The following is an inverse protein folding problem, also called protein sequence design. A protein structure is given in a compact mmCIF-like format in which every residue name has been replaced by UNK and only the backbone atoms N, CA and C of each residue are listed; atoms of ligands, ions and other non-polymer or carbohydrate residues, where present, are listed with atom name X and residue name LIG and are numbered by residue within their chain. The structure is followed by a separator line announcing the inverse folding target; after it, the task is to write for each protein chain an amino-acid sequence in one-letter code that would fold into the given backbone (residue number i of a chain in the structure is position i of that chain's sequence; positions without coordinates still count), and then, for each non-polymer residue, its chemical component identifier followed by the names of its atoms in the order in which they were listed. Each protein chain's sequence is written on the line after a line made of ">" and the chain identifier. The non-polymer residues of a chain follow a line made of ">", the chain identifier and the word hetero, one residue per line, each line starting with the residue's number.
data_IF_109357725117
#
_entry.id   IF_109357725117
#
_cell.length_a   1.000
_cell.length_b   1.000
_cell.length_c   1.000
_cell.angle_alpha   90.00
_cell.angle_beta   90.00
_cell.angle_gamma   90.00
#
_symmetry.space_group_name_H-M   'P 1'
#
loop_
_entity.id
_entity.type
_entity.pdbx_description
1 polymer ?
#
# COMPACT_ATOMS: atom_id res chain seq x y z
N UNK A 1 -8.21 -18.65 15.39
CA UNK A 1 -6.45 -19.09 14.93
C UNK A 1 -5.47 -18.01 15.36
N UNK A 2 -5.42 -16.77 15.24
CA UNK A 2 -4.54 -16.17 15.55
C UNK A 2 -3.62 -15.98 17.25
N UNK A 3 -4.67 -16.29 18.31
CA UNK A 3 -4.13 -16.50 19.86
C UNK A 3 -3.31 -17.75 19.64
N UNK A 4 -4.08 -18.70 18.79
CA UNK A 4 -3.28 -20.34 19.36
C UNK A 4 -1.96 -20.45 18.60
N UNK A 5 -2.07 -19.90 17.04
CA UNK A 5 -0.42 -19.78 16.79
C UNK A 5 0.31 -19.07 17.44
N UNK A 6 -0.11 -17.86 18.06
CA UNK A 6 0.89 -16.80 19.42
C UNK A 6 1.44 -18.06 20.61
N UNK A 7 0.42 -19.16 20.79
CA UNK A 7 0.73 -19.62 22.04
C UNK A 7 1.56 -20.81 21.35
N UNK A 8 1.33 -21.69 20.65
CA UNK A 8 2.38 -22.61 19.64
C UNK A 8 3.62 -21.88 19.28
N UNK A 9 3.83 -20.15 19.38
CA UNK A 9 5.27 -20.01 19.02
C UNK A 9 5.88 -19.62 20.43
N UNK A 10 5.18 -20.07 21.32
CA UNK A 10 5.86 -19.50 22.70
C UNK A 10 5.63 -17.78 23.15
N UNK A 11 4.68 -17.30 22.05
CA UNK A 11 4.67 -15.41 22.18
C UNK A 11 4.06 -15.37 23.25
N UNK A 12 3.37 -16.29 23.89
CA UNK A 12 2.04 -15.97 24.70
C UNK A 12 1.87 -17.09 25.87
N UNK A 13 1.45 -16.62 26.87
CA UNK A 13 1.06 -17.34 28.07
C UNK A 13 -0.35 -18.69 27.92
N UNK A 14 -0.02 -19.77 28.42
CA UNK A 14 -1.47 -20.63 28.39
C UNK A 14 -2.55 -19.74 28.94
N UNK A 15 -2.45 -19.24 29.64
CA UNK A 15 -3.84 -18.58 30.06
C UNK A 15 -4.78 -18.20 28.86
N UNK A 16 -3.77 -17.19 28.35
CA UNK A 16 -4.88 -16.76 26.71
C UNK A 16 -5.38 -17.60 25.76
N UNK A 17 -5.03 -19.25 26.05
CA UNK A 17 -5.42 -19.90 25.11
C UNK A 17 -6.59 -20.92 25.91
N UNK A 18 -6.84 -20.76 26.83
CA UNK A 18 -7.63 -21.67 27.94
C UNK A 18 -9.24 -21.53 27.55
N UNK A 19 -9.43 -20.62 27.26
CA UNK A 19 -11.24 -20.53 26.75
C UNK A 19 -11.56 -21.17 25.52
N UNK A 20 -10.14 -21.44 25.07
CA UNK A 20 -10.40 -22.12 23.77
C UNK A 20 -10.45 -23.77 23.55
N UNK A 21 -9.92 -23.86 24.76
CA UNK A 21 -9.61 -25.33 25.50
C UNK A 21 -10.44 -26.43 25.38
N UNK A 22 -11.78 -26.12 25.81
CA UNK A 22 -13.03 -27.26 25.85
C UNK A 22 -13.08 -27.56 24.57
N UNK A 23 -13.67 -26.72 23.88
CA UNK A 23 -13.75 -26.57 22.28
C UNK A 23 -12.67 -27.60 21.15
N UNK A 24 -10.70 -27.66 21.77
CA UNK A 24 -10.78 -28.37 20.80
C UNK A 24 -10.16 -29.44 21.30
N UNK A 25 -10.35 -29.76 22.97
CA UNK A 25 -10.57 -31.31 23.78
C UNK A 25 -11.92 -31.75 23.10
N UNK A 26 -12.66 -31.35 22.93
CA UNK A 26 -14.55 -31.75 22.44
C UNK A 26 -14.20 -32.09 21.00
N UNK A 27 -13.51 -31.43 19.79
CA UNK A 27 -12.88 -32.01 18.63
C UNK A 27 -12.46 -33.29 18.81
N UNK A 28 -11.33 -33.21 19.36
CA UNK A 28 -10.47 -33.95 19.57
C UNK A 28 -10.79 -35.90 20.22
N UNK A 29 -11.69 -35.42 21.18
CA UNK A 29 -12.47 -36.73 21.60
C UNK A 29 -13.66 -37.18 20.92
N UNK A 30 -14.39 -36.07 19.96
CA UNK A 30 -15.62 -36.73 19.09
C UNK A 30 -15.26 -37.50 17.59
N UNK A 31 -14.00 -37.58 17.65
CA UNK A 31 -12.87 -37.45 16.46
C UNK A 31 -13.02 -36.66 15.36
N UNK A 32 -13.72 -35.78 15.75
CA UNK A 32 -13.95 -34.72 14.49
C UNK A 32 -12.17 -34.45 13.72
N UNK A 33 -11.46 -34.48 14.89
CA UNK A 33 -10.35 -33.94 14.78
C UNK A 33 -9.33 -34.88 15.10
N UNK A 34 -8.67 -35.80 14.10
CA UNK A 34 -7.79 -36.85 14.46
C UNK A 34 -6.36 -36.07 14.30
N UNK A 35 -5.86 -36.29 15.79
CA UNK A 35 -4.50 -35.55 16.01
C UNK A 35 -3.42 -36.78 16.56
N UNK A 36 -2.41 -36.81 16.02
CA UNK A 36 -1.37 -38.10 17.05
C UNK A 36 -1.02 -37.70 17.99
N UNK A 37 -1.77 -38.08 19.33
CA UNK A 37 -1.75 -37.17 20.24
C UNK A 37 -0.67 -38.61 21.25
N UNK A 38 0.03 -38.25 21.71
CA UNK A 38 0.81 -39.35 22.77
C UNK A 38 -0.53 -39.52 23.81
N UNK A 39 -0.88 -40.65 24.63
CA UNK A 39 -1.76 -40.74 25.76
C UNK A 39 -1.72 -40.37 26.97
N UNK A 40 -0.16 -39.53 27.27
CA UNK A 40 -0.01 -38.75 28.01
C UNK A 40 -0.31 -37.37 28.13
N UNK A 41 -0.31 -37.00 26.81
CA UNK A 41 -0.82 -35.43 26.08
C UNK A 41 -1.97 -35.42 25.90
N UNK A 42 -3.09 -37.04 25.66
CA UNK A 42 -4.54 -36.88 25.42
C UNK A 42 -5.05 -36.80 26.84
N UNK A 43 -4.36 -36.98 28.04
CA UNK A 43 -4.64 -37.27 29.65
C UNK A 43 -4.90 -35.91 29.71
N UNK A 44 -3.63 -35.07 29.39
CA UNK A 44 -3.29 -33.63 30.11
C UNK A 44 -4.37 -32.50 29.29
N UNK A 45 -5.14 -32.90 27.84
CA UNK A 45 -5.40 -32.15 26.75
C UNK A 45 -7.08 -32.23 27.78
N UNK A 46 -7.22 -33.92 28.16
CA UNK A 46 -8.56 -33.86 28.83
C UNK A 46 -8.94 -33.52 30.33
N UNK A 47 -7.58 -33.40 30.86
CA UNK A 47 -7.43 -32.83 32.31
C UNK A 47 -7.72 -31.27 32.46
N UNK A 48 -7.05 -31.02 31.57
CA UNK A 48 -6.85 -29.28 31.61
C UNK A 48 -8.17 -28.81 30.70
N UNK A 49 -8.83 -29.89 29.54
CA UNK A 49 -9.94 -28.69 28.65
C UNK A 49 -10.75 -29.33 28.86
N UNK A 50 -11.61 -30.63 29.43
CA UNK A 50 -12.71 -31.16 29.87
C UNK A 50 -13.00 -30.89 31.15
N UNK A 51 -12.36 -31.56 31.87
CA UNK A 51 -12.30 -31.99 33.35
C UNK A 51 -11.86 -30.07 34.17
N UNK A 52 -11.43 -29.24 33.59
CA UNK A 52 -11.33 -27.82 33.96
C UNK A 52 -9.87 -27.99 35.22
N UNK A 53 -8.91 -28.77 35.50
CA UNK A 53 -8.41 -29.11 36.46
C UNK A 53 -7.44 -27.87 36.41
N UNK A 54 -6.38 -27.85 37.49
CA UNK A 54 -5.57 -26.88 37.49
C UNK A 54 -4.39 -27.73 37.29
N UNK A 55 -3.15 -26.97 36.67
CA UNK A 55 -1.85 -27.58 36.57
C UNK A 55 -1.27 -28.37 37.71
N UNK A 56 -1.35 -27.98 38.55
CA UNK A 56 -1.29 -28.34 39.68
C UNK A 56 -1.66 -30.08 40.38
N UNK A 57 -3.17 -29.84 40.31
CA UNK A 57 -3.72 -31.10 40.50
C UNK A 57 -3.05 -32.06 39.56
N UNK A 58 -2.89 -31.52 38.17
CA UNK A 58 -2.67 -32.49 37.44
C UNK A 58 -1.19 -32.78 37.16
N UNK A 59 0.10 -32.15 38.19
CA UNK A 59 1.12 -32.73 38.10
C UNK A 59 1.07 -33.54 39.39
N UNK A 60 0.27 -33.50 40.31
CA UNK A 60 -0.15 -34.75 41.69
C UNK A 60 -0.93 -35.74 40.90
N UNK A 61 -1.79 -35.88 39.94
CA UNK A 61 -1.96 -36.82 39.28
C UNK A 61 -1.65 -38.00 38.31
N UNK A 62 -0.58 -37.26 37.82
CA UNK A 62 0.60 -37.55 36.82
C UNK A 62 2.09 -37.65 36.98
N UNK A 63 2.09 -37.72 38.59
CA UNK A 63 3.44 -37.25 39.14
C UNK A 63 4.85 -37.03 38.25
N UNK A 64 4.00 -36.03 37.02
CA UNK A 64 5.31 -35.10 36.55
C UNK A 64 4.88 -33.26 36.74
N UNK A 65 6.50 -32.67 37.10
CA UNK A 65 6.50 -31.58 37.21
C UNK A 65 5.67 -30.97 36.04
N UNK A 66 5.33 -29.67 37.11
CA UNK A 66 4.48 -28.57 36.35
C UNK A 66 5.12 -27.90 34.81
N UNK A 67 6.13 -27.81 34.71
CA UNK A 67 6.85 -27.49 33.32
C UNK A 67 6.64 -28.53 32.22
N UNK A 68 6.87 -29.60 32.70
CA UNK A 68 6.66 -31.11 31.97
C UNK A 68 5.40 -30.93 31.39
N UNK A 69 4.38 -30.93 31.85
CA UNK A 69 2.84 -30.55 31.79
C UNK A 69 2.43 -29.47 30.66
N UNK A 70 3.13 -28.15 31.48
CA UNK A 70 2.73 -27.17 30.49
C UNK A 70 3.64 -27.54 28.83
N UNK A 71 4.88 -28.19 28.80
CA UNK A 71 5.65 -28.66 27.76
C UNK A 71 5.15 -29.38 26.69
N UNK A 72 3.89 -30.52 27.61
CA UNK A 72 3.42 -31.82 26.47
C UNK A 72 2.31 -31.14 26.44
N UNK A 73 1.90 -30.27 27.19
CA UNK A 73 0.83 -29.47 26.67
C UNK A 73 0.78 -28.75 25.37
N UNK A 74 1.90 -27.76 25.28
CA UNK A 74 2.32 -26.76 24.07
C UNK A 74 2.63 -28.05 23.37
N UNK A 75 3.07 -29.09 23.01
CA UNK A 75 3.19 -30.15 22.15
C UNK A 75 1.99 -30.80 21.53
N UNK A 76 1.02 -30.36 22.26
CA UNK A 76 -0.50 -31.31 21.77
C UNK A 76 -1.11 -29.84 21.14
N UNK A 77 -1.08 -29.11 21.64
CA UNK A 77 -1.44 -27.77 21.04
C UNK A 77 -0.59 -27.75 19.51
N UNK A 78 0.44 -27.70 19.22
CA UNK A 78 0.88 -27.42 18.19
C UNK A 78 0.75 -28.67 17.33
N UNK A 79 0.40 -29.24 17.64
CA UNK A 79 -0.33 -30.80 16.76
C UNK A 79 -1.56 -31.01 16.61
N UNK A 80 -2.25 -30.35 17.41
CA UNK A 80 -3.98 -29.43 16.88
C UNK A 80 -4.01 -28.18 16.19
N UNK A 81 -2.94 -27.26 15.83
CA UNK A 81 -3.02 -26.26 15.00
C UNK A 81 -2.59 -26.72 13.93
N UNK A 82 -1.57 -27.56 13.63
CA UNK A 82 -0.93 -28.32 12.20
C UNK A 82 -2.30 -29.34 11.45
N UNK A 83 -3.40 -30.08 12.35
CA UNK A 83 -4.64 -30.64 11.62
C UNK A 83 -5.66 -29.41 10.77
N UNK A 84 -5.79 -28.51 11.94
CA UNK A 84 -6.84 -27.84 11.64
C UNK A 84 -5.90 -26.78 10.40
N UNK A 85 -4.34 -26.27 10.22
CA UNK A 85 -3.66 -26.26 9.28
C UNK A 85 -4.55 -26.94 7.75
N UNK A 86 -4.33 -28.31 8.18
CA UNK A 86 -4.29 -29.08 6.71
C UNK A 86 -5.71 -29.17 6.46
N UNK A 87 -6.73 -28.98 7.25
CA UNK A 87 -7.95 -28.66 6.85
C UNK A 87 -8.64 -27.34 6.20
N UNK A 88 -7.62 -26.30 6.61
CA UNK A 88 -8.26 -24.96 5.31
C UNK A 88 -6.67 -25.34 4.94
N UNK A 89 -5.72 -25.66 4.41
CA UNK A 89 -5.27 -25.80 3.13
C UNK A 89 -6.26 -26.86 2.09
N UNK A 90 -6.99 -27.79 2.73
CA UNK A 90 -7.67 -28.37 2.13
C UNK A 90 -8.80 -28.12 1.52
N UNK A 91 -9.59 -27.23 2.22
CA UNK A 91 -10.89 -25.86 1.78
C UNK A 91 -10.09 -24.93 0.62
N UNK A 92 -8.70 -24.33 0.80
CA UNK A 92 -8.26 -23.39 0.21
C UNK A 92 -7.91 -24.33 -1.20
N UNK A 93 -7.26 -25.37 -1.56
CA UNK A 93 -7.40 -26.09 -2.55
C UNK A 93 -8.78 -26.49 -3.24
N UNK A 94 -9.56 -26.69 -2.34
CA UNK A 94 -10.88 -26.68 -3.26
C UNK A 94 -11.34 -25.71 -3.46
N UNK A 95 -11.24 -24.41 -3.03
CA UNK A 95 -11.26 -23.36 -3.97
C UNK A 95 -10.69 -22.63 -5.41
N UNK A 96 -9.66 -23.58 -5.22
CA UNK A 96 -8.73 -23.41 -6.07
C UNK A 96 -9.07 -24.12 -7.79
N UNK A 97 -9.05 -23.10 -8.87
CA UNK A 97 -9.50 -23.91 -10.02
C UNK A 97 -8.52 -25.91 -9.90
N UNK A 98 -9.48 -26.56 -10.70
CA UNK A 98 -9.01 -27.76 -9.91
C UNK A 98 -8.23 -27.86 -11.39
N UNK A 99 -6.90 -28.82 -10.91
CA UNK A 99 -5.82 -28.88 -11.94
C UNK A 99 -6.57 -29.21 -13.44
N UNK A 100 -7.71 -30.12 -13.90
CA UNK A 100 -8.66 -29.89 -14.33
C UNK A 100 -8.56 -28.43 -15.25
N UNK A 101 -9.25 -28.12 -14.60
CA UNK A 101 -9.47 -26.29 -15.26
C UNK A 101 -8.13 -25.64 -15.86
N UNK A 102 -7.13 -25.71 -14.96
CA UNK A 102 -5.75 -25.24 -14.97
C UNK A 102 -5.26 -26.22 -16.64
N UNK A 103 -5.00 -27.39 -16.18
CA UNK A 103 -4.96 -28.15 -17.69
C UNK A 103 -5.73 -27.15 -18.88
N UNK A 104 -7.07 -27.41 -18.97
CA UNK A 104 -7.82 -26.71 -20.05
C UNK A 104 -7.55 -25.35 -20.57
N UNK A 105 -7.38 -24.32 -18.99
CA UNK A 105 -6.89 -22.93 -19.69
C UNK A 105 -5.58 -23.02 -20.57
N UNK A 106 -4.33 -23.90 -19.62
CA UNK A 106 -3.25 -24.44 -20.53
C UNK A 106 -3.09 -24.87 -22.14
N UNK A 107 -4.82 -25.37 -22.02
CA UNK A 107 -4.55 -25.64 -23.98
C UNK A 107 -5.23 -24.46 -24.17
N UNK A 108 -6.04 -23.91 -23.58
CA UNK A 108 -6.62 -22.80 -23.74
C UNK A 108 -6.11 -21.41 -24.20
N UNK A 109 -4.65 -21.15 -23.77
CA UNK A 109 -3.82 -20.39 -23.68
C UNK A 109 -2.78 -20.80 -25.26
N UNK A 110 -3.11 -19.66 -26.16
CA UNK A 110 -2.71 -19.72 -27.36
C UNK A 110 -1.74 -18.17 -27.44
N UNK A 111 -0.25 -18.90 -27.67
CA UNK A 111 0.97 -18.35 -27.83
C UNK A 111 0.65 -16.64 -28.16
N UNK A 112 1.17 -15.97 -27.44
CA UNK A 112 0.91 -14.73 -27.64
C UNK A 112 1.57 -14.72 -29.34
N UNK A 113 0.75 -13.76 -30.43
CA UNK A 113 1.02 -13.50 -31.29
C UNK A 113 2.30 -12.69 -32.21
N UNK A 114 2.38 -11.65 -30.84
CA UNK A 114 3.76 -10.88 -31.11
C UNK A 114 4.18 -11.39 -29.25
N UNK A 115 6.16 -10.69 -29.67
CA UNK A 115 6.67 -11.02 -28.45
C UNK A 115 6.31 -9.48 -27.28
N UNK A 116 6.33 -9.87 -25.91
CA UNK A 116 5.71 -9.28 -25.04
C UNK A 116 6.67 -8.12 -25.04
N UNK A 117 7.82 -8.54 -25.05
CA UNK A 117 8.82 -7.01 -25.59
C UNK A 117 8.40 -5.97 -26.62
N UNK A 118 7.96 -6.17 -27.61
CA UNK A 118 7.25 -5.65 -28.86
C UNK A 118 6.51 -4.73 -28.54
N UNK A 119 5.35 -5.52 -28.20
CA UNK A 119 3.97 -5.14 -27.43
C UNK A 119 4.19 -3.96 -26.26
N UNK A 120 5.22 -4.12 -25.32
CA UNK A 120 5.82 -2.95 -24.17
C UNK A 120 6.17 -2.08 -24.91
N UNK A 121 7.09 -1.97 -25.75
CA UNK A 121 7.78 -1.24 -26.14
C UNK A 121 7.40 -0.15 -27.03
N UNK A 122 6.14 -0.73 -28.30
CA UNK A 122 5.26 -0.10 -28.71
C UNK A 122 4.17 0.58 -27.76
N UNK A 123 3.85 -0.23 -27.10
CA UNK A 123 2.76 0.84 -25.98
C UNK A 123 3.23 2.01 -25.07
N UNK A 124 4.66 2.11 -24.86
CA UNK A 124 5.30 2.97 -23.99
C UNK A 124 5.62 4.16 -25.26
N UNK A 125 6.00 3.55 -26.42
CA UNK A 125 6.16 5.06 -27.48
C UNK A 125 5.00 5.61 -27.94
N UNK A 126 3.45 4.71 -27.51
CA UNK A 126 2.32 5.19 -28.12
C UNK A 126 1.85 6.04 -26.36
N UNK A 127 2.22 5.69 -25.57
CA UNK A 127 2.24 6.46 -24.22
C UNK A 127 3.10 7.83 -24.41
N UNK A 128 3.90 7.61 -24.69
CA UNK A 128 5.14 9.10 -24.59
C UNK A 128 4.53 10.11 -26.25
N UNK A 129 4.23 9.36 -27.17
CA UNK A 129 3.75 10.16 -28.08
C UNK A 129 2.03 11.18 -27.41
N UNK A 130 1.13 10.11 -27.05
CA UNK A 130 0.31 10.81 -26.42
C UNK A 130 0.63 12.08 -25.48
N UNK A 131 1.50 11.60 -24.38
CA UNK A 131 1.42 12.90 -23.44
C UNK A 131 2.73 13.92 -24.37
N UNK A 132 3.29 13.83 -25.12
CA UNK A 132 4.03 14.93 -26.02
C UNK A 132 2.91 16.13 -26.69
N UNK A 133 2.19 15.36 -27.24
CA UNK A 133 0.99 15.64 -27.80
C UNK A 133 -0.09 16.55 -26.73
N UNK A 134 -0.58 15.76 -25.85
CA UNK A 134 -1.28 16.44 -24.97
C UNK A 134 -0.01 17.74 -24.48
N UNK A 135 0.78 17.66 -23.70
CA UNK A 135 1.97 18.86 -23.45
C UNK A 135 1.74 19.60 -24.61
N UNK A 136 2.41 19.89 -26.05
CA UNK A 136 2.16 20.58 -27.04
C UNK A 136 1.19 21.23 -27.22
N UNK A 137 -0.37 20.58 -26.91
CA UNK A 137 -1.50 21.00 -26.40
C UNK A 137 -2.38 22.24 -25.81
N UNK A 138 -1.09 21.57 -24.15
CA UNK A 138 -0.98 22.50 -23.15
C UNK A 138 -0.26 23.93 -23.61
N UNK A 139 0.84 23.70 -24.49
CA UNK A 139 1.68 24.60 -24.76
C UNK A 139 1.18 26.07 -25.51
N UNK A 140 0.26 25.19 -26.67
CA UNK A 140 -0.73 26.34 -27.51
C UNK A 140 -1.43 27.11 -26.84
N UNK A 141 -2.22 26.21 -25.82
CA UNK A 141 -3.54 26.94 -25.45
C UNK A 141 -2.84 27.84 -24.13
N UNK A 142 -1.61 27.82 -23.96
CA UNK A 142 -0.79 28.92 -22.79
C UNK A 142 -0.21 30.17 -23.58
N UNK A 143 0.17 29.55 -24.69
CA UNK A 143 0.65 30.26 -25.85
C UNK A 143 -0.50 31.23 -26.67
N UNK A 144 -1.56 30.87 -26.92
CA UNK A 144 -3.00 31.08 -27.14
C UNK A 144 -3.71 32.42 -26.11
N UNK A 145 -3.18 31.87 -24.73
CA UNK A 145 -3.45 32.76 -23.58
C UNK A 145 -2.50 33.77 -23.47
N UNK A 146 -2.50 34.64 -25.03
CA UNK A 146 -1.29 35.70 -25.03
C UNK A 146 -1.43 36.65 -24.41
N UNK A 147 -2.89 36.89 -23.54
CA UNK A 147 -2.73 38.23 -23.08
C UNK A 147 -2.34 38.04 -21.62
N UNK A 148 -1.94 36.99 -21.21
CA UNK A 148 -0.85 37.21 -19.92
C UNK A 148 0.76 37.22 -20.48
N UNK A 149 0.88 36.57 -21.92
CA UNK A 149 2.19 36.79 -21.82
C UNK A 149 2.91 38.02 -22.57
N UNK A 150 2.22 39.02 -22.59
CA UNK A 150 2.17 40.42 -23.12
C UNK A 150 3.00 41.19 -22.47
N UNK A 151 2.51 40.53 -20.47
CA UNK A 151 3.44 41.78 -19.83
C UNK A 151 4.52 41.23 -19.00
N UNK A 152 5.14 40.24 -19.84
CA UNK A 152 6.88 39.63 -19.64
C UNK A 152 7.60 40.11 -21.58
N UNK A 153 6.84 40.86 -22.44
CA UNK A 153 7.77 40.68 -23.28
C UNK A 153 8.30 42.44 -23.16
N UNK A 154 10.01 41.46 -23.13
CA UNK A 154 11.09 42.54 -22.70
C UNK A 154 11.13 43.55 -23.87
N UNK A 155 11.42 44.93 -23.43
CA UNK A 155 10.88 45.74 -24.24
C UNK A 155 12.52 46.15 -24.86
N UNK A 156 12.66 46.15 -26.09
CA UNK A 156 14.33 47.25 -26.41
C UNK A 156 14.15 46.79 -28.15
N UNK A 157 14.49 47.85 -28.82
CA UNK A 157 14.71 47.76 -30.26
C UNK A 157 15.90 46.51 -30.60
N UNK A 158 16.27 45.99 -31.53
CA UNK A 158 16.92 45.14 -31.87
C UNK A 158 19.03 45.94 -31.66
N UNK A 159 18.45 47.15 -32.07
CA UNK A 159 19.47 48.05 -32.48
C UNK A 159 20.09 48.97 -30.75
N UNK A 160 18.96 48.50 -29.64
CA UNK A 160 19.30 49.39 -28.56
C UNK A 160 19.70 48.32 -27.57
N UNK A 161 19.50 46.86 -28.16
CA UNK A 161 20.30 45.77 -27.51
C UNK A 161 22.19 45.44 -28.38
N UNK A 162 22.14 45.84 -29.41
CA UNK A 162 23.24 45.93 -30.22
C UNK A 162 24.40 47.16 -29.30
N UNK A 163 23.52 48.14 -29.53
CA UNK A 163 24.40 49.23 -28.83
C UNK A 163 24.84 49.31 -27.13
N UNK A 164 23.91 48.07 -26.42
CA UNK A 164 24.22 47.95 -25.00
C UNK A 164 25.38 46.79 -24.69
N UNK A 165 25.27 45.71 -26.02
CA UNK A 165 26.19 44.44 -25.70
C UNK A 165 27.64 45.10 -26.42
N UNK A 166 27.62 46.23 -27.35
CA UNK A 166 28.81 45.96 -28.29
C UNK A 166 30.12 47.01 -27.41
N UNK A 167 29.72 47.16 -25.95
CA UNK A 167 30.11 48.03 -25.38
C UNK A 167 31.45 48.13 -23.75
N UNK A 168 31.27 46.76 -23.99
CA UNK A 168 32.21 46.07 -23.38
C UNK A 168 32.21 44.72 -23.13
N UNK A 169 34.10 44.18 -23.62
CA UNK A 169 34.33 42.70 -23.59
C UNK A 169 34.02 41.96 -22.56
N UNK A 170 33.52 42.13 -21.57
CA UNK A 170 33.15 41.11 -20.57
C UNK A 170 31.69 41.38 -19.80
N UNK A 171 30.89 39.61 -19.82
CA UNK A 171 29.71 40.03 -20.01
C UNK A 171 28.99 40.56 -18.76
N UNK A 172 28.21 41.18 -18.84
CA UNK A 172 27.86 42.54 -17.69
C UNK A 172 26.76 42.05 -16.77
N UNK A 173 27.21 41.62 -15.26
CA UNK A 173 25.99 40.95 -14.48
C UNK A 173 24.46 41.95 -14.34
N UNK A 174 24.24 43.05 -14.73
CA UNK A 174 22.98 43.98 -14.90
C UNK A 174 23.02 44.51 -16.38
N UNK A 175 21.40 44.77 -17.08
CA UNK A 175 21.55 45.47 -18.04
C UNK A 175 20.38 46.06 -17.70
N UNK A 176 20.37 47.57 -17.79
CA UNK A 176 18.97 48.28 -17.92
C UNK A 176 18.92 48.85 -18.76
N UNK A 177 17.26 48.75 -19.01
CA UNK A 177 17.20 49.85 -20.44
C UNK A 177 16.53 51.23 -19.64
N UNK A 178 15.96 52.73 -19.94
CA UNK A 178 15.23 53.50 -19.86
C UNK A 178 13.66 53.17 -20.35
N UNK A 179 13.11 52.65 -19.48
CA UNK A 179 11.51 52.43 -20.27
C UNK A 179 10.39 53.69 -20.10
N UNK A 180 10.20 54.25 -21.48
CA UNK A 180 8.95 54.85 -21.47
C UNK A 180 7.68 54.54 -20.95
N UNK A 181 7.04 55.11 -20.86
CA UNK A 181 5.77 55.25 -19.63
C UNK A 181 4.83 54.06 -20.41
N UNK A 182 4.29 53.22 -18.95
CA UNK A 182 3.39 52.20 -19.42
C UNK A 182 2.15 51.80 -20.15
N UNK A 183 2.36 51.13 -21.24
CA UNK A 183 1.55 50.93 -22.00
C UNK A 183 0.12 50.57 -20.78
N UNK A 184 -1.57 51.39 -21.14
CA UNK A 184 -2.66 51.52 -20.15
C UNK A 184 -2.77 49.90 -19.80
N UNK A 185 -2.58 48.93 -20.62
CA UNK A 185 -3.32 47.49 -19.74
C UNK A 185 -2.49 46.89 -18.83
N UNK A 186 -1.32 47.57 -18.21
CA UNK A 186 -0.42 47.77 -16.83
C UNK A 186 -1.65 48.23 -16.20
N UNK A 187 -2.28 49.11 -16.23
CA UNK A 187 -3.32 49.89 -15.56
C UNK A 187 -4.38 48.99 -15.11
N UNK A 188 -5.10 48.38 -16.22
CA UNK A 188 -6.49 47.24 -15.61
C UNK A 188 -5.79 46.21 -14.98
N UNK A 189 -4.85 45.60 -14.93
CA UNK A 189 -4.57 44.42 -14.28
C UNK A 189 -4.27 45.13 -12.96
N UNK A 190 -3.53 46.48 -12.57
CA UNK A 190 -3.15 46.96 -11.06
C UNK A 190 -4.76 47.49 -10.97
N UNK A 191 -5.86 48.07 -11.49
CA UNK A 191 -6.93 48.40 -10.84
C UNK A 191 -7.99 47.16 -10.45
N UNK A 192 -7.22 45.70 -11.43
CA UNK A 192 -8.19 44.48 -10.75
C UNK A 192 -7.68 43.68 -9.56
N UNK A 193 -6.25 43.93 -9.46
CA UNK A 193 -5.75 43.38 -8.09
C UNK A 193 -5.83 44.05 -7.01
N UNK A 194 -6.34 45.56 -7.57
CA UNK A 194 -6.49 46.27 -6.07
C UNK A 194 -8.34 46.32 -5.55
N UNK A 195 -8.74 46.23 -6.52
CA UNK A 195 -10.33 45.59 -6.53
C UNK A 195 -10.81 44.42 -6.10
N UNK A 196 -9.68 43.70 -6.16
CA UNK A 196 -9.85 41.93 -5.20
C UNK A 196 -9.26 42.15 -4.27
N UNK A 197 -8.00 42.95 -3.84
CA UNK A 197 -8.06 43.11 -2.48
C UNK A 197 -8.78 43.82 -1.83
N UNK A 198 -9.05 44.83 -1.98
CA UNK A 198 -10.24 45.80 -1.20
C UNK A 198 -11.46 44.75 -1.27
N UNK A 199 -11.94 44.05 -1.82
CA UNK A 199 -13.38 43.17 -1.41
C UNK A 199 -12.99 42.38 -0.54
N UNK A 200 -11.86 41.94 -0.55
CA UNK A 200 -11.45 40.74 0.83
C UNK A 200 -10.90 41.51 1.94
N UNK A 201 -10.51 43.08 1.93
CA UNK A 201 -10.57 43.73 3.65
C UNK A 201 -12.05 43.79 3.42
N UNK A 202 -12.78 43.96 2.90
CA UNK A 202 -14.52 43.95 3.55
C UNK A 202 -14.80 42.91 4.15
N UNK A 203 -14.88 42.05 3.53
CA UNK A 203 -15.16 40.69 4.36
C UNK A 203 -14.56 40.12 5.20
N UNK A 204 -13.33 40.91 5.68
CA UNK A 204 -12.50 40.20 7.11
C UNK A 204 -12.84 41.38 8.03
N UNK A 205 -13.87 42.70 7.97
CA UNK A 205 -14.05 43.09 9.13
C UNK A 205 -15.83 43.54 9.18
N UNK A 206 -16.51 42.54 9.14
CA UNK A 206 -17.88 42.12 9.30
C UNK A 206 -17.91 41.19 9.98
N UNK A 207 -16.85 40.34 10.66
CA UNK A 207 -17.20 39.70 11.99
C UNK A 207 -17.02 40.15 13.35
#
# INVERSE_FOLDING_TARGET
>A
MKRLRSYSRNLADYHLVMDLLPLLASLRFTDTLVTPLSHVQAAILLGMGLQGKSVERLEAELGLPASQILALYNKSMRKMIAALRSVQEEEAAAELPSETAASEATLRMTPLQEDLADELIEGAAKATQQMREAHMRKQQAWLADSADLQRYTIRGTDSEWEAMLDKKSSVPQTVSLKGEARSPIAKETKKEKKMLGAAKRKRGRSE
#
